data_IF_985258220655
#
_entry.id   IF_985258220655
#
_cell.length_a   1.000
_cell.length_b   1.000
_cell.length_c   1.000
_cell.angle_alpha   90.00
_cell.angle_beta   90.00
_cell.angle_gamma   90.00
#
_symmetry.space_group_name_H-M   'P 1'
#
loop_
_entity.id
_entity.type
_entity.pdbx_description
1 polymer ?
#
# COMPACT_ATOMS: atom_id res chain seq x y z
N UNK A 1 -26.87 1.58 30.61
CA UNK A 1 -26.27 2.64 30.05
C UNK A 1 -26.14 4.11 30.33
N UNK A 2 -24.87 4.31 30.66
CA UNK A 2 -24.88 5.62 31.22
C UNK A 2 -25.69 7.28 30.91
N UNK A 3 -26.17 7.36 31.66
CA UNK A 3 -26.86 9.17 31.18
C UNK A 3 -25.80 9.63 30.84
N UNK A 4 -25.36 9.96 30.23
CA UNK A 4 -24.62 11.71 29.72
C UNK A 4 -25.46 12.78 30.35
N UNK A 5 -24.95 13.89 31.34
CA UNK A 5 -26.22 15.27 31.46
C UNK A 5 -26.04 16.04 30.53
N UNK A 6 -27.38 17.23 30.08
CA UNK A 6 -26.94 18.09 28.96
C UNK A 6 -25.44 18.63 29.34
N UNK A 7 -25.47 19.33 30.75
CA UNK A 7 -23.59 19.78 30.78
C UNK A 7 -22.50 18.80 30.05
N UNK A 8 -22.32 17.27 30.65
CA UNK A 8 -21.35 16.56 29.44
C UNK A 8 -21.38 17.02 28.02
N UNK A 9 -22.77 16.86 27.53
CA UNK A 9 -23.03 17.31 26.42
C UNK A 9 -21.99 18.64 25.51
N UNK A 10 -22.72 20.02 26.36
CA UNK A 10 -22.27 21.21 26.39
C UNK A 10 -20.86 21.35 26.08
N UNK A 11 -20.34 20.44 27.47
CA UNK A 11 -18.56 20.29 28.04
C UNK A 11 -18.00 19.79 26.37
N UNK A 12 -18.89 18.42 25.77
CA UNK A 12 -18.08 17.74 24.36
C UNK A 12 -18.47 19.07 23.39
N UNK A 13 -19.58 19.54 23.05
CA UNK A 13 -19.83 20.58 21.45
C UNK A 13 -18.31 21.38 22.10
N UNK A 14 -18.29 21.95 23.36
CA UNK A 14 -17.18 23.26 23.47
C UNK A 14 -15.38 22.44 23.19
N UNK A 15 -15.48 21.45 23.29
CA UNK A 15 -13.95 20.94 23.24
C UNK A 15 -13.46 20.60 22.16
N UNK A 16 -14.78 20.30 21.45
CA UNK A 16 -14.77 19.95 19.93
C UNK A 16 -14.11 20.69 18.52
N UNK A 17 -14.89 22.13 19.29
CA UNK A 17 -14.75 23.06 18.37
C UNK A 17 -13.61 22.91 17.56
N UNK A 18 -12.29 22.77 17.88
CA UNK A 18 -11.15 23.23 17.47
C UNK A 18 -11.17 21.94 16.33
N UNK A 19 -11.25 21.11 16.18
CA UNK A 19 -11.24 19.87 15.30
C UNK A 19 -12.26 19.89 13.77
N UNK A 20 -12.87 21.03 13.91
CA UNK A 20 -14.57 21.42 12.90
C UNK A 20 -13.55 21.25 11.50
N UNK A 21 -13.11 22.08 11.17
CA UNK A 21 -11.78 22.26 10.02
C UNK A 21 -10.78 20.72 9.69
N UNK A 22 -11.22 19.32 10.46
CA UNK A 22 -11.26 17.99 10.02
C UNK A 22 -11.88 17.88 8.86
N UNK A 23 -11.79 16.99 7.69
CA UNK A 23 -12.54 16.23 6.95
C UNK A 23 -13.25 15.30 7.60
N UNK A 24 -13.83 15.52 9.26
CA UNK A 24 -14.86 13.78 9.69
C UNK A 24 -15.75 15.40 9.98
N UNK A 25 -17.01 14.28 10.07
CA UNK A 25 -18.44 14.59 10.70
C UNK A 25 -18.40 14.50 11.87
N UNK A 26 -19.20 15.76 12.48
CA UNK A 26 -19.38 16.75 13.92
C UNK A 26 -19.93 15.27 14.22
N UNK A 27 -20.36 14.70 13.60
CA UNK A 27 -21.36 13.25 14.71
C UNK A 27 -20.17 12.25 15.12
N UNK A 28 -19.51 12.32 13.94
CA UNK A 28 -18.10 11.07 14.17
C UNK A 28 -16.96 11.38 15.65
N UNK A 29 -16.55 13.03 15.72
CA UNK A 29 -15.69 13.42 16.24
C UNK A 29 -17.20 13.83 17.74
N UNK A 30 -17.94 14.03 17.67
CA UNK A 30 -18.71 14.03 19.07
C UNK A 30 -18.90 12.59 19.87
N UNK A 31 -18.77 11.41 18.89
CA UNK A 31 -19.04 10.04 19.59
C UNK A 31 -17.40 9.78 19.75
N UNK A 32 -16.49 9.89 19.43
CA UNK A 32 -15.32 9.90 19.99
C UNK A 32 -14.69 10.56 21.35
N UNK A 33 -15.06 11.80 21.31
CA UNK A 33 -15.43 13.05 22.58
C UNK A 33 -16.47 12.03 23.99
N UNK A 34 -17.39 11.56 23.35
CA UNK A 34 -18.10 10.89 24.58
C UNK A 34 -17.18 9.70 24.86
N UNK A 35 -16.61 8.44 24.26
CA UNK A 35 -16.01 7.77 24.46
C UNK A 35 -14.86 8.66 25.42
N UNK A 36 -13.91 9.72 24.98
CA UNK A 36 -12.84 10.07 26.24
C UNK A 36 -13.55 10.31 27.29
N UNK A 37 -14.90 11.42 27.27
CA UNK A 37 -15.54 11.45 28.62
C UNK A 37 -15.83 10.41 29.15
N UNK A 38 -16.41 9.06 28.84
CA UNK A 38 -16.71 8.28 29.66
C UNK A 38 -15.79 7.78 30.29
N UNK A 39 -14.48 7.54 29.39
CA UNK A 39 -13.15 6.99 30.93
C UNK A 39 -12.73 8.15 31.35
N UNK A 40 -12.46 9.28 31.00
CA UNK A 40 -12.74 10.49 32.06
C UNK A 40 -13.09 10.28 33.72
N UNK A 41 -14.59 10.05 33.42
CA UNK A 41 -15.40 9.27 34.36
C UNK A 41 -14.91 8.45 35.31
N UNK A 42 -14.73 7.38 34.81
CA UNK A 42 -14.19 6.07 35.36
C UNK A 42 -12.83 6.38 35.74
N UNK A 43 -12.14 6.94 35.60
CA UNK A 43 -10.54 7.62 36.13
C UNK A 43 -10.47 9.02 37.13
N UNK A 44 -11.65 9.34 37.17
CA UNK A 44 -11.32 10.68 38.00
C UNK A 44 -11.73 10.77 39.50
N UNK A 45 -10.40 11.47 40.35
CA UNK A 45 -10.81 10.99 42.01
C UNK A 45 -11.07 12.50 42.37
N UNK A 46 -12.25 12.76 42.90
CA UNK A 46 -12.94 14.21 43.48
C UNK A 46 -11.28 15.00 44.35
N UNK A 47 -11.10 13.73 45.38
CA UNK A 47 -9.89 14.09 46.38
C UNK A 47 -8.75 15.19 45.85
N UNK A 48 -8.54 14.95 44.63
CA UNK A 48 -7.23 15.49 44.32
C UNK A 48 -7.78 17.48 43.94
N UNK A 49 -9.09 17.46 44.35
CA UNK A 49 -9.24 18.94 44.28
C UNK A 49 -9.02 19.89 42.76
N UNK A 50 -9.14 19.01 41.80
CA UNK A 50 -9.03 19.33 40.36
C UNK A 50 -10.87 19.86 39.70
N UNK A 51 -11.11 20.42 39.11
CA UNK A 51 -12.48 20.30 38.33
C UNK A 51 -12.70 19.11 37.47
N UNK A 52 -13.35 18.80 37.55
CA UNK A 52 -13.64 17.42 36.18
C UNK A 52 -13.65 17.96 34.71
N UNK A 53 -14.11 19.03 34.77
CA UNK A 53 -13.87 19.47 33.67
C UNK A 53 -12.42 19.87 32.79
N UNK A 54 -11.11 20.35 33.79
CA UNK A 54 -10.14 19.95 33.37
C UNK A 54 -9.50 18.84 33.04
N UNK A 55 -9.90 17.56 34.15
CA UNK A 55 -9.54 16.15 33.64
C UNK A 55 -10.14 16.10 32.63
N UNK A 56 -11.55 15.97 32.36
CA UNK A 56 -12.13 15.54 30.78
C UNK A 56 -11.17 16.47 29.63
N UNK A 57 -10.89 17.62 29.86
CA UNK A 57 -10.61 17.91 28.48
C UNK A 57 -8.96 17.45 28.27
N UNK A 58 -8.31 16.88 28.82
CA UNK A 58 -7.29 15.79 28.40
C UNK A 58 -8.09 14.67 27.58
N UNK A 59 -8.45 13.74 28.02
CA UNK A 59 -8.98 12.89 27.88
C UNK A 59 -9.78 12.88 26.43
N UNK A 60 -11.02 13.81 26.53
CA UNK A 60 -12.09 14.14 24.90
C UNK A 60 -10.98 14.18 24.10
N UNK A 61 -9.77 15.44 24.40
CA UNK A 61 -8.68 15.41 23.54
C UNK A 61 -8.20 14.55 22.70
N UNK A 62 -7.67 13.46 23.80
CA UNK A 62 -6.38 12.50 23.32
C UNK A 62 -7.91 11.47 22.27
N UNK A 63 -9.11 11.30 23.22
CA UNK A 63 -9.75 10.53 22.04
C UNK A 63 -10.24 11.05 21.10
N UNK A 64 -10.69 12.10 20.42
CA UNK A 64 -10.77 12.48 19.44
C UNK A 64 -9.57 12.88 18.51
N UNK A 65 -8.29 13.14 19.04
CA UNK A 65 -6.97 13.09 18.65
C UNK A 65 -7.41 11.63 17.88
N UNK A 66 -7.09 10.46 18.78
CA UNK A 66 -7.07 8.98 18.12
C UNK A 66 -8.16 8.59 17.49
N UNK A 67 -9.25 9.12 17.54
CA UNK A 67 -10.25 8.70 16.94
C UNK A 67 -10.10 9.15 15.37
N UNK A 68 -10.04 10.73 15.35
CA UNK A 68 -9.50 11.43 13.75
C UNK A 68 -8.21 10.52 13.17
N UNK A 69 -7.65 10.44 13.88
CA UNK A 69 -6.14 9.51 13.14
C UNK A 69 -6.38 8.32 12.92
N UNK A 70 -6.97 7.35 13.24
CA UNK A 70 -7.44 6.35 12.81
C UNK A 70 -8.53 6.24 11.60
N UNK A 71 -9.60 7.37 11.65
CA UNK A 71 -10.05 7.28 10.32
C UNK A 71 -9.71 7.98 9.16
N UNK A 72 -8.80 9.03 9.62
CA UNK A 72 -8.46 9.92 8.95
C UNK A 72 -7.53 10.04 7.24
N UNK A 73 -7.75 8.19 7.17
CA UNK A 73 -6.83 7.64 5.85
C UNK A 73 -7.69 6.81 5.10
N UNK A 74 -8.07 7.36 3.94
CA UNK A 74 -8.83 6.44 2.74
C UNK A 74 -8.06 4.92 2.82
N UNK A 75 -8.87 4.14 3.56
CA UNK A 75 -8.37 2.80 3.63
C UNK A 75 -6.92 2.19 3.94
N UNK A 76 -5.67 3.67 4.16
CA UNK A 76 -4.43 2.96 4.22
C UNK A 76 -4.35 2.66 6.09
N UNK A 77 -3.40 2.20 6.03
CA UNK A 77 -2.63 2.14 7.74
C UNK A 77 -1.44 2.97 7.85
N UNK A 78 -1.18 3.99 8.38
CA UNK A 78 -0.51 4.43 8.80
C UNK A 78 0.30 4.19 10.15
N UNK A 79 1.85 3.96 10.51
CA UNK A 79 2.16 4.15 11.59
C UNK A 79 2.29 5.35 12.14
N UNK A 80 1.83 5.47 13.68
CA UNK A 80 1.43 6.65 14.66
C UNK A 80 2.63 7.41 14.48
N UNK A 81 3.87 7.03 14.38
CA UNK A 81 5.28 8.07 14.32
C UNK A 81 5.26 9.00 13.26
N UNK A 82 4.56 8.47 11.56
CA UNK A 82 4.77 9.01 10.55
C UNK A 82 3.97 10.20 10.65
N UNK A 83 2.86 10.60 11.08
CA UNK A 83 1.93 11.70 11.44
C UNK A 83 2.77 12.64 12.36
N UNK A 84 3.29 12.56 13.44
CA UNK A 84 4.30 13.35 13.71
C UNK A 84 5.06 13.66 13.65
N UNK A 85 6.07 12.97 12.42
CA UNK A 85 7.00 13.57 11.76
C UNK A 85 6.54 14.60 10.50
N UNK A 86 5.60 13.83 9.73
CA UNK A 86 4.62 15.12 8.82
C UNK A 86 4.33 16.73 9.44
N UNK A 87 3.94 16.66 10.70
CA UNK A 87 3.69 17.20 11.10
C UNK A 87 5.15 18.53 11.67
N UNK A 88 5.78 18.09 12.02
CA UNK A 88 6.83 18.61 12.19
C UNK A 88 8.22 19.07 10.89
N UNK A 89 7.67 18.14 9.74
CA UNK A 89 8.27 18.76 8.59
C UNK A 89 7.25 19.99 8.33
N UNK A 90 5.72 19.85 8.12
CA UNK A 90 5.21 21.24 7.70
C UNK A 90 5.19 22.41 8.62
N UNK A 91 5.60 22.22 9.95
CA UNK A 91 5.55 23.15 10.90
C UNK A 91 7.18 23.82 10.14
N UNK A 92 7.96 23.13 9.98
CA UNK A 92 9.62 23.93 9.35
C UNK A 92 9.05 24.29 8.38
N UNK A 93 8.52 23.74 7.19
CA UNK A 93 8.69 24.15 6.12
C UNK A 93 7.43 25.29 5.87
N UNK A 94 6.65 25.93 7.39
CA UNK A 94 5.79 27.48 7.32
C UNK A 94 6.77 28.04 7.80
N UNK A 95 7.93 27.79 9.03
CA UNK A 95 8.62 28.36 9.45
C UNK A 95 9.93 29.02 8.23
N UNK A 96 10.59 28.08 7.96
CA UNK A 96 11.22 28.56 6.52
C UNK A 96 10.77 29.38 6.38
N UNK A 97 9.28 29.41 5.13
CA UNK A 97 8.78 30.29 4.30
C UNK A 97 8.89 31.59 4.72
N UNK A 98 8.52 31.96 6.28
CA UNK A 98 8.16 33.12 6.69
C UNK A 98 9.84 33.72 7.08
N UNK A 99 10.58 33.46 7.46
CA UNK A 99 12.05 33.75 7.29
C UNK A 99 12.98 33.90 5.87
N UNK A 100 12.82 32.94 5.03
CA UNK A 100 13.28 33.23 4.24
C UNK A 100 12.41 33.39 3.00
N UNK A 101 11.12 33.84 2.89
CA UNK A 101 10.12 34.12 1.77
C UNK A 101 9.95 32.81 0.26
N UNK A 102 10.48 31.73 0.65
CA UNK A 102 10.78 30.53 -0.34
C UNK A 102 10.13 29.46 0.40
N UNK A 103 9.89 28.36 -0.52
CA UNK A 103 9.89 26.97 0.23
C UNK A 103 11.18 26.31 0.35
N UNK A 104 11.95 25.66 1.36
CA UNK A 104 12.95 25.08 1.57
C UNK A 104 12.80 23.60 0.82
N UNK A 105 14.25 23.15 -0.09
CA UNK A 105 14.09 22.27 -0.53
C UNK A 105 14.55 21.09 0.36
N UNK A 106 14.15 19.80 -0.61
CA UNK A 106 14.46 18.12 0.64
C UNK A 106 16.04 18.70 1.02
N UNK A 107 16.98 18.88 0.77
CA UNK A 107 18.21 18.75 1.02
C UNK A 107 18.10 19.55 2.45
N UNK A 108 17.88 20.61 2.37
CA UNK A 108 17.78 22.09 3.42
C UNK A 108 17.03 21.55 4.85
N UNK A 109 15.65 20.58 4.07
CA UNK A 109 14.96 20.46 5.10
C UNK A 109 15.06 19.25 6.01
N UNK A 110 15.77 18.51 5.01
CA UNK A 110 17.10 17.31 6.16
C UNK A 110 18.43 17.81 6.88
N UNK A 111 18.47 18.91 6.56
CA UNK A 111 19.64 19.52 7.51
C UNK A 111 18.88 19.92 8.80
N UNK A 112 17.61 20.69 8.38
CA UNK A 112 17.24 20.88 9.59
C UNK A 112 16.83 20.33 10.35
N UNK A 113 15.77 19.43 9.57
CA UNK A 113 15.06 18.02 10.89
C UNK A 113 16.07 17.05 11.45
N UNK A 114 17.44 17.01 10.80
CA UNK A 114 18.82 16.09 11.07
C UNK A 114 17.96 14.87 10.99
N UNK A 115 17.45 15.04 9.75
CA UNK A 115 16.53 13.32 8.87
C UNK A 115 17.26 12.81 8.02
N UNK A 116 17.89 11.95 7.72
CA UNK A 116 18.57 11.28 6.45
C UNK A 116 17.76 11.63 5.26
N UNK A 117 18.41 11.76 4.55
CA UNK A 117 16.93 12.34 2.67
C UNK A 117 16.64 11.15 2.40
N UNK A 118 17.29 9.92 2.15
CA UNK A 118 16.12 8.82 1.96
C UNK A 118 14.95 8.57 2.47
N UNK A 119 15.39 8.98 4.34
CA UNK A 119 14.28 8.73 4.75
C UNK A 119 13.55 9.59 5.30
N UNK A 120 13.35 11.28 4.34
CA UNK A 120 13.05 12.47 4.13
C UNK A 120 11.94 11.54 3.05
N UNK A 121 12.44 11.51 1.63
CA UNK A 121 12.26 10.99 0.32
C UNK A 121 10.67 10.11 0.98
N UNK A 122 10.82 8.83 1.81
CA UNK A 122 10.45 7.82 1.58
C UNK A 122 9.07 8.47 2.66
N UNK A 123 9.27 9.08 4.11
CA UNK A 123 7.97 10.31 4.65
C UNK A 123 7.26 10.83 3.79
N UNK A 124 7.63 11.93 2.96
CA UNK A 124 7.45 12.59 1.92
C UNK A 124 6.34 11.82 0.94
N UNK A 125 6.57 10.86 0.12
CA UNK A 125 6.03 9.80 -0.46
C UNK A 125 4.63 9.16 0.40
N UNK A 126 4.67 9.57 1.54
CA UNK A 126 3.84 8.97 2.53
C UNK A 126 2.92 10.69 2.84
N UNK A 127 3.44 11.60 2.29
CA UNK A 127 2.36 12.69 2.42
C UNK A 127 1.48 12.48 1.26
N UNK A 128 0.46 11.52 1.53
CA UNK A 128 -0.66 11.86 0.25
C UNK A 128 -1.23 12.78 0.34
N UNK A 129 -1.02 13.43 -0.74
CA UNK A 129 -1.53 15.13 -1.08
C UNK A 129 -2.90 14.82 -1.23
N UNK A 130 -3.88 13.99 -0.33
CA UNK A 130 -5.14 13.74 -0.81
C UNK A 130 -5.53 12.95 -1.96
N UNK A 131 -5.87 11.39 -1.10
CA UNK A 131 -6.68 10.51 -2.29
C UNK A 131 -7.30 11.52 -3.12
N UNK A 132 -7.44 11.41 -4.60
CA UNK A 132 -8.65 12.03 -5.64
C UNK A 132 -9.45 10.80 -5.69
N UNK A 133 -10.85 11.12 -6.17
CA UNK A 133 -12.07 10.79 -6.60
C UNK A 133 -12.00 9.57 -7.65
N UNK A 134 -11.74 8.87 -8.00
CA UNK A 134 -11.62 8.22 -9.02
C UNK A 134 -12.85 8.83 -10.12
N UNK A 135 -14.11 9.05 -9.42
CA UNK A 135 -15.16 9.87 -10.00
C UNK A 135 -15.04 11.75 -10.66
N UNK A 136 -14.01 12.15 -10.18
CA UNK A 136 -13.84 13.09 -10.01
C UNK A 136 -13.48 13.38 -11.35
N UNK A 137 -14.24 14.58 -12.15
CA UNK A 137 -13.81 15.14 -13.23
C UNK A 137 -12.79 16.23 -13.44
N UNK A 138 -12.30 15.58 -14.91
CA UNK A 138 -10.94 16.28 -14.75
C UNK A 138 -11.22 17.41 -16.09
N UNK A 139 -11.19 19.08 -16.56
CA UNK A 139 -11.36 19.45 -17.06
C UNK A 139 -10.06 19.58 -18.26
N UNK A 140 -9.85 18.97 -19.08
CA UNK A 140 -9.17 18.81 -20.47
C UNK A 140 -9.23 19.57 -21.84
N UNK A 141 -10.19 20.77 -21.40
CA UNK A 141 -10.10 21.73 -22.47
C UNK A 141 -10.69 20.75 -23.78
N UNK A 142 -11.05 20.06 -23.96
CA UNK A 142 -12.17 19.18 -25.03
C UNK A 142 -13.46 19.10 -24.05
N UNK A 143 -14.63 19.41 -25.01
CA UNK A 143 -16.26 19.05 -24.18
C UNK A 143 -16.43 17.69 -23.70
N UNK A 144 -15.44 17.08 -23.43
CA UNK A 144 -15.82 15.82 -22.51
C UNK A 144 -15.25 15.82 -21.19
N UNK A 145 -16.03 15.64 -20.26
CA UNK A 145 -15.72 15.38 -18.69
C UNK A 145 -14.95 13.73 -18.64
N UNK A 146 -13.92 13.68 -19.09
CA UNK A 146 -13.22 12.28 -18.73
C UNK A 146 -13.10 12.32 -17.23
N UNK A 147 -13.63 10.71 -16.87
CA UNK A 147 -13.70 10.87 -15.34
C UNK A 147 -12.15 9.96 -15.02
N UNK A 148 -11.69 10.35 -13.83
CA UNK A 148 -10.22 9.73 -13.78
C UNK A 148 -9.55 7.39 -14.40
N UNK A 149 -10.95 7.32 -13.74
CA UNK A 149 -11.28 5.89 -14.22
C UNK A 149 -11.05 5.41 -15.84
N UNK A 150 -11.56 6.25 -16.59
CA UNK A 150 -11.40 6.25 -18.02
C UNK A 150 -10.14 6.42 -18.71
N UNK A 151 -8.84 6.86 -17.46
CA UNK A 151 -7.75 7.31 -17.84
C UNK A 151 -6.72 6.49 -17.41
N UNK A 152 -7.04 5.41 -16.54
CA UNK A 152 -5.91 4.60 -16.09
C UNK A 152 -6.09 3.23 -17.23
N UNK A 153 -5.25 2.68 -17.56
CA UNK A 153 -5.47 1.36 -18.61
C UNK A 153 -5.34 0.53 -17.48
N UNK A 154 -6.05 -0.54 -17.92
CA UNK A 154 -6.52 -1.43 -17.54
C UNK A 154 -5.18 -2.21 -17.44
N UNK A 155 -4.52 -3.09 -16.43
CA UNK A 155 -3.53 -4.26 -16.55
C UNK A 155 -3.46 -5.36 -16.95
N UNK A 156 -4.72 -5.19 -17.66
CA UNK A 156 -5.19 -6.37 -18.20
C UNK A 156 -3.95 -6.79 -19.84
N UNK A 157 -3.45 -7.91 -20.12
CA UNK A 157 -2.58 -8.14 -20.99
C UNK A 157 -4.07 -8.30 -22.46
N UNK A 158 -3.35 -6.85 -23.44
CA UNK A 158 -3.87 -6.75 -24.48
C UNK A 158 -4.21 -8.29 -25.07
N UNK A 159 -5.57 -8.12 -25.53
CA UNK A 159 -5.92 -9.48 -26.47
C UNK A 159 -5.14 -9.99 -27.43
N UNK A 160 -4.01 -9.39 -28.30
CA UNK A 160 -3.10 -9.63 -29.20
C UNK A 160 -2.29 -10.33 -27.97
N UNK A 161 -1.40 -10.02 -27.19
CA UNK A 161 -0.51 -10.74 -25.91
C UNK A 161 -0.95 -11.82 -25.54
N UNK A 162 -2.30 -11.87 -25.20
CA UNK A 162 -2.99 -13.13 -24.69
C UNK A 162 -3.34 -13.98 -25.48
N UNK A 163 -3.94 -13.57 -26.87
CA UNK A 163 -3.62 -14.99 -27.73
C UNK A 163 -1.76 -15.35 -27.82
N UNK A 164 -0.49 -14.87 -28.35
CA UNK A 164 0.35 -14.74 -28.28
C UNK A 164 1.49 -15.56 -27.22
N UNK A 165 0.41 -15.31 -25.78
CA UNK A 165 0.75 -16.02 -24.72
C UNK A 165 0.06 -17.36 -24.71
N UNK A 166 -1.10 -17.70 -24.80
CA UNK A 166 -1.38 -18.95 -25.48
C UNK A 166 -0.81 -20.33 -25.99
N UNK A 167 -0.46 -19.47 -27.74
CA UNK A 167 0.17 -19.96 -28.54
C UNK A 167 1.96 -20.33 -28.44
N UNK A 168 2.84 -19.72 -27.66
CA UNK A 168 3.62 -20.29 -27.23
C UNK A 168 3.50 -21.40 -25.53
N UNK A 169 2.32 -21.23 -24.77
CA UNK A 169 2.17 -22.25 -24.25
C UNK A 169 2.06 -24.03 -24.90
N UNK A 170 0.78 -23.49 -25.84
CA UNK A 170 0.69 -24.91 -26.51
C UNK A 170 2.17 -25.00 -27.47
N UNK A 171 2.83 -24.49 -28.07
CA UNK A 171 4.61 -25.01 -28.50
C UNK A 171 5.38 -25.20 -27.39
N UNK A 172 4.84 -24.75 -26.43
CA UNK A 172 6.25 -25.43 -25.18
C UNK A 172 5.52 -26.81 -24.95
N UNK A 173 4.30 -27.19 -25.04
CA UNK A 173 3.68 -28.36 -24.35
C UNK A 173 4.10 -29.53 -25.60
N UNK A 174 3.89 -28.46 -26.68
CA UNK A 174 4.15 -29.58 -27.82
C UNK A 174 5.77 -29.77 -28.02
N UNK A 175 6.55 -29.19 -27.61
CA UNK A 175 8.23 -29.22 -27.05
C UNK A 175 8.36 -30.30 -26.49
N UNK A 176 7.52 -30.33 -25.18
CA UNK A 176 7.99 -31.55 -24.23
C UNK A 176 7.15 -32.61 -23.91
N UNK A 177 6.35 -32.81 -25.21
CA UNK A 177 5.47 -34.14 -25.59
C UNK A 177 6.44 -34.57 -26.51
N UNK A 178 7.31 -34.03 -27.08
CA UNK A 178 8.24 -34.99 -27.98
C UNK A 178 9.27 -35.12 -27.46
N UNK A 179 9.81 -34.91 -26.22
CA UNK A 179 10.57 -35.62 -25.36
C UNK A 179 10.15 -36.98 -25.16
N UNK A 180 11.10 -38.02 -24.50
CA UNK A 180 11.35 -39.44 -23.60
C UNK A 180 10.27 -39.18 -22.40
N UNK A 181 9.10 -39.80 -21.90
CA UNK A 181 8.78 -39.77 -20.90
C UNK A 181 9.65 -39.60 -19.57
N UNK A 182 10.85 -39.90 -19.81
CA UNK A 182 11.75 -40.02 -18.62
C UNK A 182 12.86 -38.27 -18.34
N UNK A 183 12.59 -37.52 -19.64
CA UNK A 183 13.17 -36.12 -19.64
C UNK A 183 12.07 -35.73 -19.11
N UNK A 184 10.55 -35.58 -20.16
CA UNK A 184 9.47 -35.29 -19.69
C UNK A 184 9.78 -34.57 -17.89
N UNK A 185 9.30 -36.01 -17.04
CA UNK A 185 9.47 -35.85 -15.78
C UNK A 185 10.24 -34.91 -15.34
N UNK A 186 11.97 -35.25 -15.60
CA UNK A 186 12.77 -34.33 -15.08
C UNK A 186 12.86 -32.82 -15.58
N UNK A 187 12.20 -32.20 -16.66
CA UNK A 187 11.97 -31.05 -17.06
C UNK A 187 11.28 -30.24 -16.26
N UNK A 188 9.64 -30.98 -16.46
CA UNK A 188 8.43 -30.36 -15.30
C UNK A 188 8.79 -30.26 -14.36
N UNK A 189 9.99 -31.47 -13.41
CA UNK A 189 9.94 -31.57 -11.97
C UNK A 189 11.04 -30.22 -11.54
N UNK A 190 11.83 -29.65 -12.78
CA UNK A 190 13.00 -28.96 -12.65
C UNK A 190 12.11 -27.61 -12.74
N UNK A 191 11.07 -27.37 -13.64
CA UNK A 191 10.66 -25.97 -13.27
C UNK A 191 9.47 -25.83 -12.39
N UNK A 192 8.77 -26.97 -11.66
CA UNK A 192 8.13 -26.92 -10.25
C UNK A 192 9.23 -26.57 -9.19
N UNK A 193 10.28 -26.45 -9.13
CA UNK A 193 11.42 -26.22 -8.54
C UNK A 193 12.61 -27.46 -7.37
N UNK A 194 11.81 -28.55 -8.19
CA UNK A 194 12.31 -29.86 -7.77
C UNK A 194 14.02 -29.85 -7.43
N UNK A 195 14.26 -30.40 -6.67
CA UNK A 195 16.48 -30.13 -7.04
C UNK A 195 16.55 -31.62 -7.78
N UNK A 196 18.04 -31.31 -7.82
CA UNK A 196 18.40 -32.43 -9.03
C UNK A 196 18.68 -34.15 -8.19
N UNK A 197 18.54 -34.16 -6.46
CA UNK A 197 18.65 -34.93 -5.81
C UNK A 197 17.06 -35.59 -5.48
N UNK A 198 16.35 -34.59 -5.30
CA UNK A 198 14.80 -34.98 -5.21
C UNK A 198 14.36 -36.60 -6.17
N UNK A 199 14.53 -35.60 -7.49
CA UNK A 199 14.47 -36.34 -8.92
C UNK A 199 15.20 -37.38 -9.08
N UNK A 200 16.80 -37.68 -8.40
CA UNK A 200 16.98 -38.53 -8.69
C UNK A 200 16.69 -39.97 -7.56
N UNK A 201 16.16 -39.43 -6.65
CA UNK A 201 15.33 -40.57 -6.11
C UNK A 201 14.15 -41.25 -6.25
N UNK A 202 13.11 -40.40 -6.90
CA UNK A 202 12.25 -40.38 -7.35
C UNK A 202 12.13 -41.71 -8.62
N UNK A 203 13.51 -41.33 -9.43
CA UNK A 203 13.75 -41.97 -10.50
C UNK A 203 14.61 -43.28 -10.56
N UNK A 204 15.06 -43.28 -9.69
CA UNK A 204 16.52 -44.27 -8.91
C UNK A 204 17.43 -44.10 -9.79
N UNK A 205 17.97 -42.49 -9.79
CA UNK A 205 19.11 -42.31 -11.15
C UNK A 205 20.29 -41.37 -10.14
N UNK A 206 21.73 -41.37 -10.46
CA UNK A 206 22.51 -40.68 -9.80
C UNK A 206 21.78 -39.04 -10.14
N UNK A 207 22.23 -38.29 -9.32
CA UNK A 207 22.28 -36.34 -9.56
C UNK A 207 22.87 -36.30 -10.63
N UNK A 208 24.15 -36.94 -11.16
CA UNK A 208 24.51 -36.40 -12.20
C UNK A 208 23.92 -36.79 -13.34
N UNK A 209 23.67 -38.36 -13.72
CA UNK A 209 22.51 -38.23 -14.10
C UNK A 209 21.34 -37.86 -14.63
N UNK A 210 20.62 -37.38 -14.07
CA UNK A 210 19.73 -36.58 -13.91
C UNK A 210 20.01 -34.93 -14.40
N UNK A 211 20.70 -34.06 -14.40
CA UNK A 211 21.57 -33.32 -14.52
C UNK A 211 21.90 -33.46 -16.11
N UNK A 212 22.41 -34.44 -16.52
CA UNK A 212 22.89 -34.92 -18.01
C UNK A 212 21.54 -35.14 -19.20
N UNK A 213 20.11 -35.41 -18.39
CA UNK A 213 19.07 -35.30 -19.05
C UNK A 213 18.49 -34.61 -19.09
N UNK A 214 18.14 -33.85 -17.96
CA UNK A 214 18.01 -32.18 -17.82
C UNK A 214 18.50 -31.29 -18.94
N UNK A 215 19.68 -31.60 -19.36
CA UNK A 215 20.51 -30.73 -20.58
C UNK A 215 20.50 -31.31 -21.50
N UNK A 216 20.20 -32.77 -21.98
CA UNK A 216 19.83 -33.09 -23.26
C UNK A 216 18.20 -32.64 -23.80
N UNK A 217 17.36 -32.89 -22.28
CA UNK A 217 16.11 -32.08 -22.52
C UNK A 217 15.75 -31.10 -23.00
N UNK A 218 16.62 -29.67 -22.35
CA UNK A 218 16.59 -28.30 -22.67
C UNK A 218 16.94 -28.34 -24.32
N UNK A 219 18.01 -28.93 -24.63
CA UNK A 219 18.48 -29.03 -25.86
C UNK A 219 17.90 -29.24 -27.34
N UNK A 220 16.84 -30.79 -26.48
CA UNK A 220 16.36 -30.80 -27.51
C UNK A 220 14.56 -29.90 -27.53
N UNK A 221 14.24 -29.43 -26.54
CA UNK A 221 13.15 -28.59 -26.57
C UNK A 221 13.75 -27.25 -27.80
N UNK A 222 14.92 -26.69 -27.62
CA UNK A 222 15.66 -25.85 -28.55
C UNK A 222 15.58 -25.87 -29.61
N UNK A 223 16.18 -27.17 -30.15
CA UNK A 223 15.79 -27.88 -31.22
C UNK A 223 14.60 -27.87 -31.67
N UNK A 224 13.68 -28.06 -31.37
CA UNK A 224 11.89 -28.48 -31.78
C UNK A 224 11.71 -26.85 -31.94
N UNK A 225 11.70 -25.77 -31.07
CA UNK A 225 11.42 -24.58 -30.91
C UNK A 225 11.78 -24.09 -32.74
N UNK A 226 13.78 -24.22 -32.74
CA UNK A 226 14.35 -23.47 -33.58
C UNK A 226 13.81 -24.00 -35.55
N UNK A 227 12.80 -25.29 -35.07
CA UNK A 227 12.57 -25.71 -36.70
C UNK A 227 11.44 -25.50 -36.61
N UNK A 228 10.46 -24.92 -35.90
CA UNK A 228 9.03 -24.68 -36.35
C UNK A 228 8.89 -23.17 -36.52
N UNK A 229 10.14 -22.37 -36.12
CA UNK A 229 10.26 -21.34 -36.06
C UNK A 229 11.22 -20.98 -37.81
N UNK A 230 11.86 -22.06 -38.15
CA UNK A 230 12.33 -22.04 -39.70
C UNK A 230 11.24 -22.06 -40.54
N UNK A 231 10.08 -23.23 -40.53
CA UNK A 231 9.09 -24.09 -40.93
C UNK A 231 8.42 -22.52 -41.19
N UNK A 232 7.87 -21.55 -40.45
CA UNK A 232 7.06 -20.69 -40.63
C UNK A 232 8.05 -19.60 -41.65
N UNK A 233 9.04 -19.59 -41.68
CA UNK A 233 9.49 -18.28 -42.41
C UNK A 233 10.16 -19.32 -43.66
N UNK A 234 9.51 -20.13 -44.14
CA UNK A 234 9.57 -20.81 -45.35
C UNK A 234 8.31 -20.61 -46.21
N UNK A 235 7.64 -19.90 -45.82
CA UNK A 235 6.14 -19.70 -46.64
C UNK A 235 6.33 -17.81 -46.70
#
# INVERSE_FOLDING_TARGET
MTNLSKEDLALIDTLIFPFRSINISIEELRQYAVLGLIRAKGKFDPNRGIKFATYAAFWVKRAVYLGVHDTKWYGLKYKHHYNATLCKINKQRGIFYNEHGYYPSNEELSKILKIKEDKLNDLLLYEIKGVVSIDSTVDNGEDSFSSFENMYPDDNLNPEEEILWKEKILLMEEAISSLNKKMQLVVRGRFQGKSLQELGNELNLTRERVRQINVDGLERIKIFIDNKHKGENKC
#
